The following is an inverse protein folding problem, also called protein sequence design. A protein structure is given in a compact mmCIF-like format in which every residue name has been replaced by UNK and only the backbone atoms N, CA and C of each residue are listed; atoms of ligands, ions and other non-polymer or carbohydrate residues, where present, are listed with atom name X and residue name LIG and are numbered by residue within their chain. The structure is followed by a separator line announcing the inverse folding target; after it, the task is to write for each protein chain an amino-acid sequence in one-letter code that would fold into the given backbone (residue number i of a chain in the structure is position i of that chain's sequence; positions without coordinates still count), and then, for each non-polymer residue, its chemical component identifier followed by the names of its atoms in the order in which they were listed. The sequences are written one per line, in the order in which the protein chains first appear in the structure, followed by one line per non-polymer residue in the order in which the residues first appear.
data_IF_499630798521
#
_entry.id   IF_499630798521
#
_cell.length_a   1.000
_cell.length_b   1.000
_cell.length_c   1.000
_cell.angle_alpha   90.00
_cell.angle_beta   90.00
_cell.angle_gamma   90.00
#
_symmetry.space_group_name_H-M   'P 1'
#
loop_
_entity.id
_entity.type
_entity.pdbx_description
1 polymer ?
#
# COMPACT_ATOMS: atom_id res chain seq x y z
N UNK A 1 -6.88 13.60 3.41
CA UNK A 1 -6.46 12.15 4.52
C UNK A 1 -6.27 11.74 3.59
N UNK A 2 -4.82 10.78 3.63
CA UNK A 2 -4.46 9.56 3.13
C UNK A 2 -4.73 8.60 4.05
N UNK A 3 -4.89 7.05 3.94
CA UNK A 3 -5.30 5.83 4.25
C UNK A 3 -4.46 5.17 2.95
N UNK A 4 -2.87 5.11 3.57
CA UNK A 4 -2.23 3.46 3.28
C UNK A 4 -2.35 3.31 4.79
N UNK A 5 -2.76 1.93 4.73
CA UNK A 5 -3.11 1.30 6.14
C UNK A 5 -1.64 1.30 6.52
N UNK A 6 -1.75 1.65 7.99
CA UNK A 6 -0.35 2.05 8.80
C UNK A 6 0.74 0.61 8.97
N UNK A 7 0.36 -0.19 8.33
CA UNK A 7 1.31 -1.27 8.06
C UNK A 7 1.81 -1.41 7.10
N UNK A 8 2.20 -0.58 5.88
CA UNK A 8 2.94 -0.94 4.91
C UNK A 8 4.28 -0.18 4.67
N UNK A 9 4.94 -0.64 5.93
CA UNK A 9 6.35 0.49 5.73
C UNK A 9 7.20 0.16 4.54
N UNK A 10 7.52 1.03 4.29
CA UNK A 10 7.93 1.23 2.22
C UNK A 10 9.26 0.50 2.37
N UNK A 11 9.13 -0.33 2.54
CA UNK A 11 10.48 -1.81 2.24
C UNK A 11 10.39 -2.16 0.76
N UNK A 12 9.56 -1.48 0.15
CA UNK A 12 9.28 -2.11 -1.69
C UNK A 12 9.86 -2.15 -2.61
N UNK A 13 11.31 -0.88 -2.38
CA UNK A 13 12.08 -0.85 -3.28
C UNK A 13 13.53 -0.78 -2.83
N UNK A 14 14.51 -1.32 -3.17
CA UNK A 14 15.79 -1.22 -2.92
C UNK A 14 16.43 0.12 -2.74
N UNK A 15 16.96 0.93 -2.00
CA UNK A 15 17.24 2.31 -2.26
C UNK A 15 17.40 2.71 -3.84
N UNK A 16 18.01 2.02 -4.55
CA UNK A 16 18.87 2.32 -5.94
C UNK A 16 17.73 2.27 -6.65
N UNK A 17 16.63 1.38 -6.33
CA UNK A 17 15.32 1.21 -7.19
C UNK A 17 14.54 2.81 -6.73
N UNK A 18 14.27 2.78 -5.39
CA UNK A 18 13.67 3.79 -5.21
C UNK A 18 14.09 5.57 -5.65
N UNK A 19 15.93 5.09 -5.94
CA UNK A 19 16.47 6.55 -6.46
C UNK A 19 16.08 6.34 -7.62
N UNK A 20 16.13 5.47 -8.74
CA UNK A 20 16.35 5.87 -10.16
C UNK A 20 14.52 6.08 -10.50
N UNK A 21 13.48 5.27 -9.72
CA UNK A 21 12.09 4.87 -9.84
C UNK A 21 12.02 6.92 -9.67
N UNK A 22 12.26 7.65 -8.84
CA UNK A 22 11.70 8.85 -8.63
C UNK A 22 12.23 9.81 -9.74
N UNK A 23 13.43 9.76 -10.06
CA UNK A 23 14.13 10.15 -11.18
C UNK A 23 13.52 9.83 -12.00
N UNK A 24 13.40 8.64 -12.37
CA UNK A 24 12.34 8.41 -14.07
C UNK A 24 10.99 8.84 -14.02
N UNK A 25 10.34 8.64 -13.35
CA UNK A 25 8.92 9.16 -13.23
C UNK A 25 8.61 11.03 -13.02
N UNK A 26 9.96 11.89 -12.62
CA UNK A 26 9.61 13.20 -12.68
C UNK A 26 10.37 13.80 -13.78
N UNK A 27 11.63 13.37 -14.47
CA UNK A 27 12.50 13.73 -15.10
C UNK A 27 11.33 14.16 -16.53
N UNK A 28 12.04 15.64 -17.36
CA UNK A 28 11.05 16.38 -17.95
C UNK A 28 11.35 15.52 -19.07
N UNK A 29 11.14 14.80 -20.06
CA UNK A 29 11.38 14.21 -21.18
C UNK A 29 10.80 14.62 -22.04
N UNK A 30 9.26 14.90 -21.71
CA UNK A 30 7.97 14.77 -23.02
C UNK A 30 7.78 16.28 -23.60
N UNK A 31 6.98 16.35 -24.54
CA UNK A 31 6.70 17.91 -24.91
C UNK A 31 5.06 17.64 -25.10
N UNK A 32 4.63 18.97 -25.77
CA UNK A 32 3.15 19.26 -25.57
C UNK A 32 2.68 18.03 -27.10
N UNK A 33 3.29 17.19 -27.75
CA UNK A 33 2.80 16.47 -28.62
C UNK A 33 2.58 15.44 -28.30
N UNK A 34 3.18 14.84 -26.86
CA UNK A 34 3.31 13.44 -26.18
C UNK A 34 1.84 13.84 -25.26
N UNK A 35 1.01 14.80 -24.71
CA UNK A 35 -0.21 15.44 -23.97
C UNK A 35 -1.20 14.95 -24.76
N UNK A 36 -2.43 14.73 -24.21
CA UNK A 36 -3.61 14.91 -25.14
C UNK A 36 -3.85 15.97 -25.63
N UNK A 37 -3.35 17.13 -24.92
CA UNK A 37 -3.99 18.39 -24.79
C UNK A 37 -3.21 19.02 -26.03
N UNK A 38 -4.23 19.85 -26.47
CA UNK A 38 -3.36 20.99 -27.28
C UNK A 38 -2.58 22.07 -26.39
N UNK A 39 -1.72 22.77 -27.75
CA UNK A 39 -0.50 23.57 -27.17
C UNK A 39 -1.82 24.86 -26.01
N UNK A 40 -3.09 25.28 -26.70
CA UNK A 40 -3.75 26.13 -26.24
C UNK A 40 -4.27 25.69 -24.66
N UNK A 41 -4.64 24.45 -24.66
CA UNK A 41 -5.24 23.87 -23.39
C UNK A 41 -4.04 24.04 -22.38
N UNK A 42 -3.26 23.53 -22.32
CA UNK A 42 -1.59 23.70 -22.17
C UNK A 42 -1.26 24.79 -21.19
N UNK A 43 -1.46 25.98 -22.30
CA UNK A 43 -1.08 27.51 -22.02
C UNK A 43 -2.02 27.66 -20.91
N UNK A 44 -3.56 27.42 -21.25
CA UNK A 44 -4.65 27.72 -20.21
C UNK A 44 -4.53 27.16 -18.66
N UNK A 45 -4.17 25.88 -18.49
CA UNK A 45 -4.26 25.56 -17.67
C UNK A 45 -2.47 26.09 -16.47
N UNK A 46 -1.64 26.57 -17.12
CA UNK A 46 -0.82 27.67 -16.93
C UNK A 46 -0.84 28.67 -15.83
N UNK A 47 -1.27 29.38 -16.92
CA UNK A 47 -2.47 30.55 -17.17
C UNK A 47 -2.82 30.80 -15.87
N UNK A 48 -3.92 29.64 -15.35
CA UNK A 48 -4.83 29.09 -13.84
C UNK A 48 -4.25 28.28 -12.80
N UNK A 49 -2.73 28.69 -13.24
CA UNK A 49 -1.39 28.04 -12.07
C UNK A 49 -2.01 26.56 -11.48
N UNK A 50 -2.36 25.99 -13.03
CA UNK A 50 -2.74 24.40 -13.06
C UNK A 50 -1.16 23.43 -13.12
N UNK A 51 -0.10 24.69 -13.41
CA UNK A 51 1.13 23.66 -13.74
C UNK A 51 2.23 24.39 -13.31
N UNK A 52 3.06 23.89 -12.92
CA UNK A 52 4.32 24.48 -12.50
C UNK A 52 4.90 25.47 -13.64
N UNK A 53 5.40 26.48 -13.39
CA UNK A 53 6.27 27.22 -14.26
C UNK A 53 7.95 26.21 -14.47
N UNK A 54 7.96 25.58 -15.19
CA UNK A 54 9.37 25.36 -15.49
C UNK A 54 9.75 25.43 -16.73
N UNK A 55 9.76 26.44 -17.18
CA UNK A 55 10.99 27.24 -18.17
C UNK A 55 11.75 28.15 -17.34
N UNK A 56 13.28 27.15 -17.63
CA UNK A 56 14.37 27.68 -17.46
C UNK A 56 14.77 29.02 -18.18
N UNK A 57 14.35 29.07 -19.32
CA UNK A 57 14.44 30.29 -20.11
C UNK A 57 13.07 30.26 -20.43
N UNK A 58 12.05 31.63 -20.63
CA UNK A 58 11.03 32.05 -21.36
C UNK A 58 10.74 31.70 -22.49
N UNK A 59 11.90 30.81 -23.18
CA UNK A 59 11.83 31.20 -24.80
C UNK A 59 12.20 29.41 -25.30
N UNK A 60 12.09 28.74 -24.02
CA UNK A 60 12.31 26.97 -24.32
C UNK A 60 11.11 26.43 -24.60
N UNK A 61 11.16 25.16 -24.96
CA UNK A 61 9.95 24.30 -25.28
C UNK A 61 9.85 23.69 -24.12
N UNK A 62 8.42 23.52 -23.58
CA UNK A 62 8.01 23.32 -23.05
C UNK A 62 8.35 21.60 -22.36
N UNK A 63 9.02 21.61 -21.62
CA UNK A 63 9.13 19.80 -20.95
C UNK A 63 8.24 19.19 -20.37
N UNK A 64 7.64 17.89 -20.03
CA UNK A 64 6.90 17.08 -19.00
C UNK A 64 7.67 15.94 -18.82
N UNK A 65 7.36 15.59 -17.40
CA UNK A 65 7.77 14.33 -16.69
C UNK A 65 6.67 13.05 -17.13
N UNK A 66 6.86 12.01 -16.97
CA UNK A 66 5.82 10.96 -16.92
C UNK A 66 4.66 11.11 -15.87
N UNK A 67 5.05 11.61 -14.88
CA UNK A 67 3.74 12.06 -13.87
C UNK A 67 3.20 13.27 -14.53
N UNK A 68 3.51 14.39 -15.14
CA UNK A 68 2.38 15.72 -16.06
C UNK A 68 1.99 14.76 -16.94
N UNK A 69 2.19 13.46 -17.68
CA UNK A 69 1.40 12.61 -18.75
C UNK A 69 0.33 11.94 -17.93
N UNK A 70 0.35 11.63 -16.84
CA UNK A 70 -0.62 11.27 -16.38
C UNK A 70 -1.83 12.20 -15.76
N UNK A 71 -1.18 13.17 -14.83
CA UNK A 71 -2.06 14.23 -14.77
C UNK A 71 -2.69 14.89 -15.69
N UNK A 72 -2.30 15.17 -17.01
CA UNK A 72 -2.78 15.17 -18.40
C UNK A 72 -3.93 14.93 -18.68
N UNK A 73 -3.74 13.12 -18.57
CA UNK A 73 -5.19 12.48 -19.14
C UNK A 73 -5.81 12.23 -18.35
N UNK A 74 -5.47 12.63 -16.84
CA UNK A 74 -6.58 12.65 -15.66
C UNK A 74 -7.67 14.07 -15.99
N UNK A 75 -6.79 14.94 -16.45
CA UNK A 75 -7.62 16.11 -16.62
C UNK A 75 -8.64 16.19 -17.79
N UNK A 76 -7.94 15.89 -18.55
CA UNK A 76 -8.90 15.66 -19.90
C UNK A 76 -9.91 14.37 -19.56
N UNK A 77 -9.66 13.16 -18.94
CA UNK A 77 -10.94 12.51 -18.23
C UNK A 77 -11.78 13.25 -17.65
N UNK A 78 -11.23 14.44 -16.44
CA UNK A 78 -12.12 15.39 -15.71
C UNK A 78 -13.03 16.08 -16.29
N UNK A 79 -11.93 17.09 -17.35
CA UNK A 79 -12.70 17.87 -18.42
C UNK A 79 -13.95 17.43 -19.06
N UNK A 80 -14.15 16.13 -19.38
CA UNK A 80 -15.19 15.26 -20.64
C UNK A 80 -15.96 15.39 -19.07
N UNK A 81 -15.99 14.98 -18.09
CA UNK A 81 -17.22 14.84 -16.98
C UNK A 81 -17.57 16.32 -16.65
N UNK A 82 -17.17 17.15 -16.91
CA UNK A 82 -17.49 18.64 -16.63
C UNK A 82 -16.78 19.15 -15.98
N UNK A 83 -15.92 18.83 -15.28
CA UNK A 83 -14.79 19.93 -14.48
C UNK A 83 -14.46 21.07 -14.57
N UNK A 84 -14.50 22.24 -13.68
CA UNK A 84 -14.01 23.64 -14.28
C UNK A 84 -12.88 23.26 -13.46
N UNK A 85 -11.58 24.94 -13.89
CA UNK A 85 -10.39 24.44 -13.82
C UNK A 85 -10.01 24.93 -11.69
N UNK A 86 -11.53 25.41 -11.32
CA UNK A 86 -10.84 25.81 -9.86
C UNK A 86 -11.03 24.25 -9.00
N UNK A 87 -11.66 23.69 -9.73
CA UNK A 87 -11.94 22.06 -9.06
C UNK A 87 -10.67 21.09 -9.58
N UNK A 88 -10.05 21.87 -10.61
CA UNK A 88 -8.73 20.90 -10.54
C UNK A 88 -7.27 20.94 -10.04
N UNK A 89 -7.33 22.07 -8.72
CA UNK A 89 -6.53 22.34 -8.25
C UNK A 89 -5.50 21.73 -7.21
N UNK A 90 -6.71 20.83 -6.24
CA UNK A 90 -6.25 20.11 -5.42
C UNK A 90 -5.37 18.59 -6.20
N UNK A 91 -6.08 18.54 -6.92
CA UNK A 91 -5.04 17.41 -8.36
C UNK A 91 -4.17 17.90 -8.71
N UNK A 92 -3.81 19.01 -9.40
CA UNK A 92 -2.23 19.74 -9.33
C UNK A 92 -1.63 19.71 -8.64
N UNK A 93 -2.07 19.85 -7.18
CA UNK A 93 -1.39 19.71 -6.00
C UNK A 93 -0.81 18.80 -6.14
N UNK A 94 -1.31 17.38 -5.83
CA UNK A 94 -1.01 15.90 -5.69
C UNK A 94 -0.23 15.68 -7.04
N UNK A 95 -0.03 16.16 -7.54
CA UNK A 95 0.96 15.67 -9.12
C UNK A 95 1.98 16.89 -9.37
N UNK A 96 1.92 17.82 -8.44
CA UNK A 96 2.96 19.25 -9.44
C UNK A 96 3.68 19.81 -8.12
N UNK A 97 2.51 19.98 -7.13
CA UNK A 97 3.36 20.25 -5.67
C UNK A 97 4.50 19.87 -5.21
N UNK A 98 5.40 20.22 -4.63
CA UNK A 98 6.55 19.53 -4.29
C UNK A 98 6.20 19.20 -2.92
N UNK A 99 5.44 19.69 -2.46
CA UNK A 99 5.18 19.20 -0.77
C UNK A 99 3.85 18.19 -0.78
N UNK A 100 3.72 18.00 -2.22
CA UNK A 100 2.54 16.81 -1.96
C UNK A 100 2.80 15.72 -3.31
N UNK A 101 3.73 16.09 -4.12
CA UNK A 101 4.16 15.22 -5.10
C UNK A 101 4.59 14.11 -4.69
N UNK A 102 4.93 13.85 -3.91
CA UNK A 102 5.35 12.54 -3.32
C UNK A 102 4.70 11.46 -3.07
N UNK A 103 3.18 11.70 -3.08
CA UNK A 103 2.10 10.67 -3.00
C UNK A 103 1.51 10.25 -4.55
N UNK A 104 1.68 11.02 -5.42
CA UNK A 104 1.53 10.96 -6.72
C UNK A 104 2.73 10.26 -7.23
N UNK A 105 3.83 10.40 -6.79
CA UNK A 105 4.58 9.26 -6.84
C UNK A 105 4.33 8.01 -6.34
N UNK A 106 4.38 7.83 -4.98
CA UNK A 106 3.80 6.73 -4.10
C UNK A 106 2.66 6.07 -4.95
N UNK A 107 1.66 6.44 -5.48
CA UNK A 107 0.69 6.11 -6.30
C UNK A 107 0.93 5.12 -7.68
N UNK A 108 1.76 5.93 -8.43
CA UNK A 108 2.47 5.55 -9.53
C UNK A 108 3.22 4.20 -8.91
N UNK A 109 3.66 4.17 -8.69
CA UNK A 109 4.74 2.67 -7.62
C UNK A 109 3.95 1.84 -7.27
N UNK A 110 3.03 2.20 -6.66
CA UNK A 110 2.03 0.44 -6.69
C UNK A 110 1.36 0.32 -8.03
N UNK A 111 0.87 1.13 -8.81
CA UNK A 111 0.68 0.77 -10.48
C UNK A 111 1.82 0.22 -11.04
N UNK A 112 2.59 0.23 -11.02
CA UNK A 112 3.93 -0.76 -11.87
C UNK A 112 4.46 -1.48 -10.88
N UNK A 113 3.47 -1.98 -9.70
CA UNK A 113 3.81 -2.74 -8.77
C UNK A 113 2.49 -3.61 -9.03
N UNK A 114 1.51 -3.60 -10.01
CA UNK A 114 0.43 -4.55 -10.37
C UNK A 114 -0.67 -4.25 -9.52
N UNK A 115 -0.73 -3.41 -8.91
CA UNK A 115 -1.63 -2.96 -7.72
C UNK A 115 -2.85 -2.03 -8.28
N UNK A 116 -4.22 -1.85 -8.08
CA UNK A 116 -4.80 -0.95 -8.38
C UNK A 116 -5.10 0.14 -7.67
N UNK A 117 -4.94 1.33 -7.95
CA UNK A 117 -4.79 2.84 -7.23
C UNK A 117 -5.84 3.78 -7.68
N UNK A 118 -7.28 3.80 -7.06
CA UNK A 118 -8.05 4.60 -7.61
C UNK A 118 -8.33 6.17 -6.91
N UNK A 119 -8.41 7.13 -8.11
CA UNK A 119 -8.77 8.31 -7.31
C UNK A 119 -9.95 8.18 -7.33
N UNK A 120 -10.42 9.27 -6.29
CA UNK A 120 -11.74 9.24 -6.13
C UNK A 120 -11.89 11.26 -6.35
N UNK A 121 -13.10 11.98 -7.73
CA UNK A 121 -13.07 13.27 -7.13
C UNK A 121 -14.30 13.76 -6.86
N UNK A 122 -14.57 14.08 -5.82
CA UNK A 122 -16.44 15.12 -5.66
C UNK A 122 -16.20 16.12 -6.46
N UNK A 123 -17.67 16.58 -5.83
CA UNK A 123 -18.34 17.86 -6.68
C UNK A 123 -17.52 19.19 -6.18
N UNK A 124 -16.50 18.99 -5.36
CA UNK A 124 -16.00 20.39 -5.07
C UNK A 124 -14.69 19.87 -5.61
N UNK A 125 -14.15 19.10 -6.40
CA UNK A 125 -12.89 18.68 -6.87
C UNK A 125 -12.14 17.90 -5.96
N UNK A 126 -12.42 18.25 -4.59
CA UNK A 126 -11.73 17.11 -3.87
C UNK A 126 -11.05 15.48 -3.83
N UNK A 127 -9.72 15.66 -3.95
CA UNK A 127 -9.15 14.53 -4.47
C UNK A 127 -8.61 13.25 -3.34
N UNK A 128 -8.89 12.16 -3.76
CA UNK A 128 -8.56 11.46 -3.00
C UNK A 128 -7.97 10.44 -3.28
N UNK A 129 -6.82 9.48 -2.92
CA UNK A 129 -6.09 8.20 -3.39
C UNK A 129 -6.44 6.98 -2.24
N UNK A 130 -6.97 6.22 -3.08
CA UNK A 130 -7.78 4.94 -2.49
C UNK A 130 -6.55 3.90 -2.95
N UNK A 131 -5.45 2.88 -2.72
CA UNK A 131 -5.98 1.32 -2.90
C UNK A 131 -7.22 0.34 -2.65
N UNK A 132 -7.27 -0.70 -2.90
CA UNK A 132 -8.29 -1.28 -3.59
C UNK A 132 -9.24 -1.53 -1.95
N UNK A 133 -8.42 -2.22 -0.78
CA UNK A 133 -8.93 -2.23 1.20
C UNK A 133 -9.77 -0.98 1.31
N UNK A 134 -9.15 0.32 0.98
CA UNK A 134 -9.63 1.83 1.86
C UNK A 134 -10.91 1.59 0.55
N UNK A 135 -10.58 1.84 -0.54
CA UNK A 135 -11.63 2.43 -1.58
C UNK A 135 -12.84 1.34 -1.22
N UNK A 136 -12.75 0.25 -1.06
CA UNK A 136 -14.00 -0.45 -0.70
C UNK A 136 -14.45 -0.40 0.52
N UNK A 137 -13.96 -0.08 1.74
CA UNK A 137 -14.41 0.62 2.64
C UNK A 137 -14.83 1.83 3.06
N UNK A 138 -14.14 2.63 2.98
CA UNK A 138 -14.13 4.04 2.51
C UNK A 138 -14.40 4.57 1.35
N UNK A 139 -14.07 4.50 0.02
CA UNK A 139 -14.11 5.42 -0.73
C UNK A 139 -15.62 5.04 -1.70
N UNK A 140 -16.31 3.82 -1.32
CA UNK A 140 -17.03 3.87 -2.25
C UNK A 140 -18.73 4.96 -1.74
N UNK A 141 -18.33 5.47 -0.52
CA UNK A 141 -19.19 5.35 0.47
C UNK A 141 -20.42 7.10 -0.17
N UNK A 142 -19.21 7.82 -0.62
CA UNK A 142 -19.79 9.29 -1.10
C UNK A 142 -20.05 9.61 -2.85
N UNK A 143 -20.94 10.47 -2.76
CA UNK A 143 -21.10 10.73 -4.48
C UNK A 143 -19.27 10.90 -4.88
N UNK A 144 -18.94 10.30 -6.21
CA UNK A 144 -17.21 11.21 -6.53
C UNK A 144 -17.50 10.55 -8.26
N UNK A 145 -16.94 11.33 -9.23
CA UNK A 145 -16.14 10.69 -9.99
C UNK A 145 -15.07 9.72 -9.66
N UNK A 146 -14.94 8.66 -10.27
CA UNK A 146 -13.83 7.35 -10.36
C UNK A 146 -13.03 7.28 -11.56
N UNK A 147 -11.50 7.38 -11.05
CA UNK A 147 -10.67 7.36 -11.76
C UNK A 147 -9.74 6.43 -11.64
N UNK A 148 -9.06 5.33 -12.36
CA UNK A 148 -8.54 3.98 -12.52
C UNK A 148 -7.00 4.86 -12.72
N UNK A 149 -6.07 4.96 -11.28
CA UNK A 149 -5.13 5.52 -12.25
C UNK A 149 -4.32 4.49 -13.43
N UNK A 150 -4.35 2.88 -12.80
CA UNK A 150 -3.91 1.78 -13.86
C UNK A 150 -4.40 2.21 -15.05
N UNK A 151 -5.48 2.54 -15.28
CA UNK A 151 -6.03 2.81 -16.77
C UNK A 151 -5.31 3.77 -17.63
N UNK A 152 -4.87 5.14 -16.89
CA UNK A 152 -4.44 6.02 -17.09
C UNK A 152 -2.78 5.52 -17.75
N UNK A 153 -2.01 4.89 -16.71
CA UNK A 153 -0.84 4.27 -16.73
C UNK A 153 -1.17 3.02 -18.13
N UNK A 154 -1.78 2.43 -17.98
CA UNK A 154 -1.60 1.65 -19.26
C UNK A 154 -2.06 2.71 -21.01
N UNK A 155 -2.70 3.35 -20.78
CA UNK A 155 -2.75 4.54 -21.66
C UNK A 155 -1.59 5.17 -22.27
N UNK A 156 -0.69 5.23 -21.04
CA UNK A 156 0.35 5.58 -21.33
C UNK A 156 1.52 4.69 -22.19
N UNK A 157 1.36 3.74 -21.29
CA UNK A 157 2.35 2.40 -21.72
C UNK A 157 1.91 1.81 -23.12
N UNK A 158 0.47 2.23 -23.79
CA UNK A 158 0.09 2.01 -24.75
C UNK A 158 0.92 2.60 -26.02
N UNK A 159 0.68 3.53 -25.55
CA UNK A 159 0.81 4.84 -26.51
C UNK A 159 2.40 4.80 -27.14
N UNK A 160 3.36 4.39 -26.44
CA UNK A 160 4.57 4.19 -26.58
C UNK A 160 5.09 2.61 -26.82
N UNK A 161 3.71 1.99 -27.63
CA UNK A 161 4.04 0.30 -27.79
C UNK A 161 4.91 -0.64 -26.39
N UNK A 162 4.29 0.12 -25.01
CA UNK A 162 4.79 -1.42 -24.67
C UNK A 162 3.25 -2.17 -23.75
N UNK A 163 3.79 -3.19 -23.43
CA UNK A 163 2.58 -3.68 -22.70
C UNK A 163 1.67 -3.17 -22.12
N UNK A 164 0.47 -3.35 -21.64
CA UNK A 164 -0.43 -2.66 -20.47
C UNK A 164 -0.06 -3.65 -19.67
N UNK A 165 0.26 -3.09 -18.13
CA UNK A 165 0.14 -3.65 -16.83
C UNK A 165 -1.02 -4.32 -16.28
N UNK A 166 -0.78 -6.10 -16.23
CA UNK A 166 -2.03 -6.56 -15.72
C UNK A 166 -1.80 -6.33 -14.14
N UNK A 167 -3.37 -6.34 -13.81
CA UNK A 167 -3.61 -5.78 -12.47
C UNK A 167 -3.47 -7.02 -11.57
N UNK A 168 -2.96 -7.39 -10.64
CA UNK A 168 -2.88 -8.45 -9.47
C UNK A 168 -3.47 -8.34 -8.18
N UNK A 169 -4.02 -7.19 -7.73
CA UNK A 169 -4.43 -6.78 -6.41
C UNK A 169 -5.27 -5.63 -6.84
N UNK A 170 -6.86 -5.85 -7.17
CA UNK A 170 -7.92 -4.92 -7.55
C UNK A 170 -9.45 -5.02 -6.51
N UNK A 171 -9.60 -3.91 -6.50
CA UNK A 171 -10.87 -3.60 -5.83
C UNK A 171 -11.87 -4.84 -5.99
N UNK A 172 -12.02 -5.36 -7.16
CA UNK A 172 -12.72 -6.76 -7.73
C UNK A 172 -12.29 -7.63 -6.42
N UNK A 173 -11.15 -8.16 -6.42
CA UNK A 173 -10.25 -8.86 -5.65
C UNK A 173 -10.53 -8.98 -4.34
N UNK A 174 -10.57 -7.66 -3.46
CA UNK A 174 -10.64 -7.25 -2.78
C UNK A 174 -12.47 -6.96 -2.27
N UNK A 175 -13.40 -6.67 -2.98
CA UNK A 175 -14.77 -6.81 -3.02
C UNK A 175 -15.00 -7.95 -2.31
N UNK A 176 -15.02 -9.08 -3.29
CA UNK A 176 -14.68 -10.99 -3.19
C UNK A 176 -13.93 -11.54 -2.58
N UNK A 177 -13.07 -11.29 -1.88
CA UNK A 177 -12.11 -11.16 -1.11
C UNK A 177 -12.19 -10.49 0.57
N UNK A 178 -13.78 -10.35 0.53
CA UNK A 178 -13.58 -9.43 2.23
C UNK A 178 -13.99 -10.58 3.06
N UNK A 179 -14.14 -11.79 3.02
CA UNK A 179 -13.77 -12.52 3.95
C UNK A 179 -13.04 -11.79 4.78
N UNK A 180 -13.49 -11.14 5.63
CA UNK A 180 -13.20 -10.53 7.42
C UNK A 180 -12.72 -11.71 7.52
N UNK A 181 -11.53 -11.59 8.19
CA UNK A 181 -11.43 -12.38 9.07
C UNK A 181 -12.09 -12.84 10.32
N UNK A 182 -12.35 -14.52 10.18
CA UNK A 182 -12.71 -14.75 11.29
C UNK A 182 -12.64 -14.46 12.58
N UNK A 183 -13.46 -14.36 13.88
CA UNK A 183 -13.09 -14.33 14.86
C UNK A 183 -11.51 -15.53 15.23
N UNK A 184 -11.58 -16.58 14.58
CA UNK A 184 -10.73 -17.44 15.24
C UNK A 184 -9.08 -16.86 13.85
N UNK A 185 -9.38 -16.28 12.99
CA UNK A 185 -8.85 -15.95 12.27
C UNK A 185 -7.33 -14.72 12.62
N UNK A 186 -8.20 -13.70 13.35
CA UNK A 186 -7.69 -12.53 13.93
C UNK A 186 -7.20 -13.15 15.35
N UNK A 187 -7.76 -13.85 15.96
CA UNK A 187 -6.75 -14.60 17.12
C UNK A 187 -5.72 -15.14 16.35
N UNK A 188 -5.78 -16.17 15.87
CA UNK A 188 -4.44 -16.86 15.18
C UNK A 188 -3.47 -15.59 14.95
N UNK A 189 -4.02 -14.74 14.37
CA UNK A 189 -3.37 -13.57 13.95
C UNK A 189 -2.12 -13.50 15.14
N UNK A 190 -3.19 -12.56 15.96
CA UNK A 190 -2.45 -12.01 16.89
C UNK A 190 -1.94 -13.24 18.22
N UNK A 191 -1.58 -14.19 17.69
CA UNK A 191 -0.61 -15.45 18.50
C UNK A 191 0.30 -15.29 17.48
N UNK A 192 0.48 -15.49 16.18
CA UNK A 192 1.29 -15.22 15.15
C UNK A 192 2.15 -13.81 15.64
N UNK A 193 1.30 -12.88 15.82
CA UNK A 193 2.20 -11.70 16.44
C UNK A 193 3.12 -11.97 17.63
N UNK A 194 2.51 -12.34 18.17
CA UNK A 194 3.22 -12.34 19.79
C UNK A 194 4.71 -13.40 19.49
N UNK A 195 5.90 -12.00 19.55
CA UNK A 195 6.86 -12.39 19.80
C UNK A 195 8.09 -13.69 21.08
N UNK A 196 6.99 -13.70 21.66
CA UNK A 196 7.43 -15.06 22.59
C UNK A 196 6.78 -16.28 22.18
N UNK A 197 6.37 -16.44 21.07
CA UNK A 197 6.54 -17.89 20.64
C UNK A 197 7.68 -18.26 19.42
N UNK A 198 8.47 -18.88 19.47
CA UNK A 198 9.29 -19.51 18.10
C UNK A 198 8.65 -20.04 17.38
N UNK A 199 7.85 -21.13 17.83
CA UNK A 199 6.96 -22.11 16.34
C UNK A 199 5.24 -22.09 17.01
N UNK A 200 4.60 -22.43 15.35
CA UNK A 200 3.40 -22.40 15.50
C UNK A 200 2.52 -23.37 14.92
N UNK A 201 2.44 -24.46 15.43
CA UNK A 201 1.35 -25.46 15.21
C UNK A 201 0.05 -25.38 14.94
N UNK A 202 -0.68 -25.26 13.80
CA UNK A 202 -2.17 -25.15 13.34
C UNK A 202 -2.84 -26.36 13.07
N UNK A 203 -3.97 -26.74 13.79
CA UNK A 203 -4.46 -27.65 13.45
C UNK A 203 -6.23 -27.66 12.89
N UNK A 204 -6.11 -28.16 11.63
CA UNK A 204 -7.48 -27.93 11.32
C UNK A 204 -8.76 -29.00 11.10
N UNK A 205 -10.12 -28.57 11.49
CA UNK A 205 -11.20 -29.78 11.29
C UNK A 205 -11.86 -29.01 10.13
N UNK A 206 -12.51 -29.53 9.01
CA UNK A 206 -13.23 -29.21 8.22
C UNK A 206 -12.96 -27.72 7.76
N UNK A 207 -12.09 -27.30 7.21
CA UNK A 207 -10.99 -25.75 6.86
C UNK A 207 -11.02 -24.70 7.98
N UNK A 208 -11.46 -25.12 8.85
CA UNK A 208 -11.90 -24.10 10.13
C UNK A 208 -10.50 -24.36 11.23
N UNK A 209 -10.08 -23.32 11.70
CA UNK A 209 -9.06 -23.26 12.93
C UNK A 209 -9.97 -24.06 13.92
N UNK A 210 -9.36 -25.20 14.34
CA UNK A 210 -9.98 -25.26 15.83
C UNK A 210 -8.80 -25.42 16.98
N UNK A 211 -7.61 -25.74 16.12
CA UNK A 211 -6.71 -25.95 17.59
C UNK A 211 -5.07 -25.18 17.50
N UNK A 212 -4.52 -24.39 18.28
CA UNK A 212 -3.21 -23.97 18.08
C UNK A 212 -2.60 -24.37 19.06
N UNK A 213 -1.19 -24.81 18.53
CA UNK A 213 -0.22 -24.95 19.49
C UNK A 213 0.72 -24.05 19.67
N UNK A 214 1.42 -23.39 20.46
CA UNK A 214 2.39 -22.41 20.19
C UNK A 214 3.27 -22.13 21.25
N UNK A 215 4.77 -22.50 21.01
CA UNK A 215 5.58 -23.21 21.64
C UNK A 215 6.64 -22.16 21.78
N UNK A 216 7.13 -21.64 23.10
CA UNK A 216 7.90 -20.90 23.70
C UNK A 216 9.23 -21.57 24.03
N UNK A 217 10.50 -21.12 23.52
CA UNK A 217 11.04 -21.59 24.00
C UNK A 217 12.42 -20.64 24.83
N UNK A 218 13.31 -20.67 25.77
CA UNK A 218 13.42 -20.51 26.50
C UNK A 218 15.08 -20.86 27.08
N UNK A 219 15.85 -20.63 27.02
CA UNK A 219 17.74 -20.47 27.45
C UNK A 219 17.71 -20.42 29.15
N UNK A 220 17.95 -21.57 29.94
CA UNK A 220 17.89 -21.41 31.12
C UNK A 220 19.84 -21.13 31.08
N UNK A 221 20.02 -19.79 31.16
CA UNK A 221 21.26 -19.11 31.11
C UNK A 221 21.51 -19.11 32.79
N UNK A 222 21.86 -19.69 33.63
CA UNK A 222 22.04 -19.33 35.07
C UNK A 222 20.92 -19.23 36.53
N UNK A 223 19.47 -18.99 35.39
CA UNK A 223 18.87 -18.38 36.77
C UNK A 223 18.16 -19.62 37.62
N UNK A 224 17.76 -19.99 38.53
CA UNK A 224 17.10 -20.64 39.60
C UNK A 224 15.77 -21.25 38.80
N UNK A 225 15.71 -21.96 38.17
CA UNK A 225 14.53 -22.74 37.17
C UNK A 225 13.47 -23.24 38.15
N UNK A 226 13.74 -23.06 39.47
CA UNK A 226 12.46 -24.06 40.67
C UNK A 226 11.36 -23.17 40.81
N UNK A 227 11.60 -21.80 41.31
CA UNK A 227 10.84 -21.14 41.49
C UNK A 227 10.08 -20.92 39.63
N UNK A 228 10.65 -20.65 38.99
CA UNK A 228 10.03 -20.54 37.55
C UNK A 228 9.04 -21.70 37.24
N UNK A 229 9.57 -22.72 37.49
CA UNK A 229 8.98 -24.35 37.13
C UNK A 229 7.57 -24.30 38.18
N UNK A 230 7.52 -23.59 39.20
CA UNK A 230 6.13 -23.91 40.32
C UNK A 230 5.55 -22.95 39.80
N UNK A 231 5.83 -21.45 39.14
CA UNK A 231 5.01 -20.47 38.44
C UNK A 231 4.32 -21.37 37.28
N UNK A 232 5.19 -21.57 36.52
CA UNK A 232 4.83 -22.69 35.00
C UNK A 232 3.79 -23.44 35.47
N UNK A 233 3.76 -24.04 36.50
CA UNK A 233 3.04 -25.58 36.58
C UNK A 233 1.44 -24.83 37.16
N UNK A 234 1.44 -24.13 38.01
CA UNK A 234 0.73 -23.12 38.36
C UNK A 234 -0.40 -22.30 37.44
N UNK A 235 0.38 -21.98 36.22
CA UNK A 235 -0.33 -21.03 35.62
C UNK A 235 -1.47 -21.31 34.36
N UNK A 236 -1.23 -22.53 34.20
CA UNK A 236 -2.40 -23.00 33.39
C UNK A 236 -2.84 -24.25 33.78
N UNK A 237 -4.30 -25.24 33.90
CA UNK A 237 -4.38 -26.36 33.83
C UNK A 237 -3.81 -27.20 32.83
N UNK A 238 -3.58 -27.19 31.70
CA UNK A 238 -3.09 -27.86 30.31
C UNK A 238 -1.79 -27.07 29.94
N UNK A 239 -0.37 -27.99 29.83
CA UNK A 239 0.65 -27.31 29.27
C UNK A 239 1.34 -28.99 28.75
N UNK A 240 2.42 -29.02 28.26
CA UNK A 240 3.83 -29.76 27.83
C UNK A 240 4.71 -29.44 28.10
N UNK A 241 5.33 -29.14 28.84
CA UNK A 241 6.84 -28.56 29.71
C UNK A 241 7.73 -29.89 28.90
N UNK A 242 8.56 -29.48 28.41
CA UNK A 242 10.07 -30.28 27.91
C UNK A 242 11.43 -29.59 28.37
N UNK A 243 11.62 -30.04 29.29
CA UNK A 243 12.90 -29.51 30.22
C UNK A 243 14.36 -30.42 29.59
N UNK A 244 15.57 -29.82 29.26
CA UNK A 244 16.98 -30.23 28.11
C UNK A 244 17.81 -30.30 29.18
N UNK A 245 18.67 -31.18 30.03
CA UNK A 245 19.60 -31.21 31.00
C UNK A 245 20.87 -31.80 30.07
N UNK A 246 21.71 -31.26 30.63
CA UNK A 246 23.13 -31.45 30.19
C UNK A 246 24.13 -31.25 31.12
N UNK A 247 24.99 -32.20 31.50
CA UNK A 247 26.37 -32.17 32.84
C UNK A 247 25.18 -32.09 33.96
N UNK A 248 23.97 -32.50 34.74
CA UNK A 248 23.82 -31.97 35.89
C UNK A 248 22.84 -30.69 35.45
N UNK A 249 23.17 -29.92 35.06
CA UNK A 249 22.16 -28.40 34.45
C UNK A 249 21.22 -28.49 33.53
N UNK A 250 20.15 -27.66 33.80
CA UNK A 250 19.33 -27.35 32.33
C UNK A 250 19.71 -26.07 32.36
N UNK A 251 19.76 -26.35 30.29
CA UNK A 251 20.20 -25.33 29.61
C UNK A 251 19.38 -24.58 29.12
N UNK A 252 17.69 -25.76 28.90
CA UNK A 252 17.11 -25.31 28.12
C UNK A 252 15.18 -26.04 28.42
N UNK A 253 14.30 -24.91 28.31
CA UNK A 253 13.16 -25.79 28.11
C UNK A 253 12.16 -24.95 26.99
N UNK A 254 11.59 -26.00 27.06
CA UNK A 254 10.30 -25.66 25.91
C UNK A 254 9.13 -25.80 26.22
N UNK A 255 8.24 -24.74 26.00
CA UNK A 255 6.79 -24.91 26.62
C UNK A 255 5.72 -25.23 25.29
N UNK A 256 5.02 -25.70 24.90
CA UNK A 256 3.73 -26.33 24.30
C UNK A 256 2.23 -25.46 25.00
N UNK A 257 2.15 -24.24 24.34
CA UNK A 257 0.44 -24.25 24.93
C UNK A 257 -0.47 -24.55 24.00
N UNK A 258 -1.36 -25.10 24.71
CA UNK A 258 -2.66 -25.40 23.94
C UNK A 258 -3.62 -24.58 23.35
N UNK A 259 -3.89 -23.37 22.74
CA UNK A 259 -4.85 -22.62 22.85
C UNK A 259 -6.10 -23.32 21.86
N UNK A 260 -7.29 -23.27 21.98
CA UNK A 260 -8.46 -23.77 21.11
C UNK A 260 -9.08 -22.63 20.93
N UNK A 261 -9.40 -22.25 19.29
CA UNK A 261 -10.24 -21.43 18.68
C UNK A 261 -11.82 -21.71 18.54
#
# INVERSE_FOLDING_TARGET
MYYIGEGIEIDFLSANDKFNYVEFINEKRFTVKDTPLTYRQVNTLSEDKLLNEDRKNKNGWRRFSFKELAFFLIVRELKLFGFEHHQLKELSDYFLNKDYSYLSDLAIGCVLRKIEITLTIDSEGKVSIFDPGFYVLVGARMPHVRISLNEIMNKIATKYGKTPFEIKYSVKDEALNSHRLSVKEEELLRIIRNKDYGAIRIKKKNGEIGVVYAEKIKNANGQPFENELINMLKAKDFQDINIIKRDGKIVSYKIEETIKL
#
